data_IF_906850164394
#
_entry.id   IF_906850164394
#
_cell.length_a   1.000
_cell.length_b   1.000
_cell.length_c   1.000
_cell.angle_alpha   90.00
_cell.angle_beta   90.00
_cell.angle_gamma   90.00
#
_symmetry.space_group_name_H-M   'P 1'
#
loop_
_entity.id
_entity.type
_entity.pdbx_description
1 polymer ?
#
# COMPACT_ATOMS: atom_id res chain seq x y z
N UNK A 1 -16.82 5.83 20.46
CA UNK A 1 -15.29 5.72 20.63
C UNK A 1 -13.98 5.03 19.80
N UNK A 2 -12.89 5.38 20.32
CA UNK A 2 -11.81 5.40 19.35
C UNK A 2 -11.94 3.79 18.54
N UNK A 3 -12.54 2.69 19.46
CA UNK A 3 -12.98 1.03 19.50
C UNK A 3 -14.10 1.50 18.24
N UNK A 4 -15.07 1.75 19.10
CA UNK A 4 -16.10 1.64 17.99
C UNK A 4 -15.47 2.18 16.32
N UNK A 5 -14.89 3.24 16.25
CA UNK A 5 -14.47 4.02 14.66
C UNK A 5 -13.46 2.86 14.29
N UNK A 6 -12.70 1.87 14.93
CA UNK A 6 -11.68 0.86 14.57
C UNK A 6 -13.29 0.13 13.78
N UNK A 7 -13.85 -0.71 14.70
CA UNK A 7 -14.67 -1.78 14.31
C UNK A 7 -15.40 -1.47 12.99
N UNK A 8 -16.25 -0.08 13.04
CA UNK A 8 -16.92 0.83 11.58
C UNK A 8 -16.08 1.07 10.48
N UNK A 9 -14.76 0.68 10.50
CA UNK A 9 -14.07 1.12 9.80
C UNK A 9 -13.68 2.62 9.48
N UNK A 10 -13.96 3.55 10.28
CA UNK A 10 -13.77 5.14 10.07
C UNK A 10 -12.19 5.26 10.25
N UNK A 11 -11.52 4.63 11.23
CA UNK A 11 -10.12 4.68 11.35
C UNK A 11 -9.78 3.33 11.19
N UNK A 12 -8.48 3.76 10.76
CA UNK A 12 -7.31 2.03 10.43
C UNK A 12 -6.70 2.06 11.62
N UNK A 13 -6.37 2.96 12.35
CA UNK A 13 -5.34 2.60 13.56
C UNK A 13 -5.84 3.41 15.14
N UNK A 14 -5.88 2.65 15.82
CA UNK A 14 -6.12 2.95 17.45
C UNK A 14 -4.75 3.20 18.27
N UNK A 15 -4.44 4.32 18.86
CA UNK A 15 -3.00 4.08 19.82
C UNK A 15 -3.34 4.47 21.21
N UNK A 16 -2.24 4.21 21.87
CA UNK A 16 -3.04 5.25 23.22
C UNK A 16 -2.97 6.31 23.05
N UNK A 17 -3.10 7.30 24.26
CA UNK A 17 -3.48 8.57 24.50
C UNK A 17 -2.29 8.93 23.85
N UNK A 18 -2.12 10.15 23.07
CA UNK A 18 -0.91 11.20 22.69
C UNK A 18 0.28 10.50 21.80
N UNK A 19 -0.16 9.07 21.28
CA UNK A 19 1.06 8.54 20.56
C UNK A 19 0.46 8.91 18.72
N UNK A 20 -0.72 9.34 18.59
CA UNK A 20 -1.41 9.62 17.60
C UNK A 20 -0.48 10.28 16.49
N UNK A 21 0.36 10.94 16.54
CA UNK A 21 0.94 11.72 15.58
C UNK A 21 2.73 11.18 15.14
N UNK A 22 3.25 10.42 16.18
CA UNK A 22 4.14 9.62 16.24
C UNK A 22 3.59 8.27 15.06
N UNK A 23 3.04 7.34 15.44
CA UNK A 23 2.41 6.62 14.86
C UNK A 23 2.22 7.11 13.03
N UNK A 24 1.25 8.19 12.59
CA UNK A 24 1.24 8.47 11.75
C UNK A 24 2.46 9.37 11.09
N UNK A 25 3.27 9.93 11.67
CA UNK A 25 4.65 10.13 10.92
C UNK A 25 5.28 8.52 10.75
N UNK A 26 5.00 6.96 11.18
CA UNK A 26 6.15 6.03 11.02
C UNK A 26 5.34 5.79 10.19
N UNK A 27 4.18 5.53 9.68
CA UNK A 27 2.90 5.02 8.57
C UNK A 27 3.20 6.18 7.48
N UNK A 28 4.01 7.60 7.32
CA UNK A 28 4.36 8.77 6.72
C UNK A 28 5.30 7.92 5.80
N UNK A 29 6.50 7.78 6.97
CA UNK A 29 7.96 7.30 6.33
C UNK A 29 7.89 5.68 6.01
N UNK A 30 6.88 5.26 6.38
CA UNK A 30 6.85 4.03 5.87
C UNK A 30 6.49 3.43 4.09
N UNK A 31 4.73 4.99 3.87
CA UNK A 31 4.39 5.18 2.66
C UNK A 31 5.12 5.62 1.85
N UNK A 32 6.43 7.04 2.19
CA UNK A 32 7.19 7.52 1.27
C UNK A 32 8.25 6.48 0.86
N UNK A 33 8.30 5.37 1.15
CA UNK A 33 8.83 4.27 0.52
C UNK A 33 8.62 3.58 -0.82
N UNK A 34 7.49 3.71 -1.00
CA UNK A 34 6.06 3.11 -2.18
C UNK A 34 7.19 4.05 -3.44
N UNK A 35 7.21 3.57 -4.77
CA UNK A 35 7.50 4.70 -5.89
C UNK A 35 6.40 5.79 -5.98
N UNK A 36 6.89 6.78 -6.95
CA UNK A 36 5.34 7.69 -6.96
C UNK A 36 3.99 6.85 -7.68
N UNK A 37 4.51 6.10 -8.90
CA UNK A 37 3.69 5.45 -9.31
C UNK A 37 2.59 4.64 -8.62
N UNK A 38 2.84 4.12 -7.54
CA UNK A 38 2.67 2.81 -6.90
C UNK A 38 1.52 3.72 -6.37
N UNK A 39 2.48 5.15 -5.49
CA UNK A 39 1.40 6.17 -4.23
C UNK A 39 0.05 6.93 -5.58
N UNK A 40 0.47 6.88 -6.59
CA UNK A 40 -0.51 7.92 -7.74
C UNK A 40 -1.45 6.47 -8.06
N UNK A 41 -1.08 5.57 -8.66
CA UNK A 41 -2.23 4.24 -8.48
C UNK A 41 -2.95 4.23 -7.25
N UNK A 42 -2.91 4.09 -6.24
CA UNK A 42 -3.11 3.66 -4.77
C UNK A 42 -4.38 4.75 -4.36
N UNK A 43 -3.64 6.32 -4.85
CA UNK A 43 -4.70 7.09 -4.17
C UNK A 43 -5.72 7.22 -5.87
N UNK A 44 -5.50 6.93 -7.10
CA UNK A 44 -6.09 7.74 -7.86
C UNK A 44 -6.62 6.42 -8.92
N UNK A 45 -6.12 4.99 -8.88
CA UNK A 45 -7.08 4.42 -9.86
C UNK A 45 -7.58 3.70 -9.11
N UNK A 46 -7.25 2.93 -8.40
CA UNK A 46 -8.21 2.04 -7.01
C UNK A 46 -9.48 2.29 -6.87
N UNK A 47 -9.70 3.50 -6.17
CA UNK A 47 -10.92 3.78 -5.91
C UNK A 47 -12.09 4.18 -7.44
N UNK A 48 -11.26 4.04 -8.61
CA UNK A 48 -12.08 4.60 -10.06
C UNK A 48 -12.75 2.97 -10.02
N UNK A 49 -11.92 2.56 -10.29
CA UNK A 49 -11.76 0.68 -10.53
C UNK A 49 -13.02 0.36 -9.34
N UNK A 50 -13.10 0.44 -8.19
CA UNK A 50 -14.34 0.32 -7.12
C UNK A 50 -15.48 0.66 -8.28
N UNK A 51 -16.00 1.95 -8.23
CA UNK A 51 -16.94 2.24 -8.91
C UNK A 51 -16.97 2.27 -10.90
N UNK A 52 -16.36 1.28 -10.81
CA UNK A 52 -16.72 0.07 -12.09
C UNK A 52 -17.51 -0.89 -12.25
N UNK A 53 -18.02 -1.26 -13.56
CA UNK A 53 -18.32 -2.43 -13.39
C UNK A 53 -17.24 -3.80 -13.61
N UNK A 54 -17.45 -5.03 -13.23
CA UNK A 54 -16.84 -5.75 -12.95
C UNK A 54 -16.06 -6.12 -14.11
N UNK A 55 -16.29 -6.10 -15.46
CA UNK A 55 -15.55 -6.43 -16.52
C UNK A 55 -14.88 -5.48 -16.82
N UNK A 56 -14.99 -4.06 -16.56
CA UNK A 56 -14.18 -3.11 -16.90
C UNK A 56 -13.12 -2.39 -15.62
N UNK A 57 -13.36 -2.97 -14.61
CA UNK A 57 -12.42 -2.60 -13.72
C UNK A 57 -11.21 -3.75 -13.72
N UNK A 58 -11.40 -5.11 -13.87
CA UNK A 58 -10.78 -6.00 -14.19
C UNK A 58 -9.95 -5.73 -15.61
N UNK A 59 -10.28 -5.32 -16.26
CA UNK A 59 -9.67 -4.66 -17.56
C UNK A 59 -8.67 -3.96 -17.48
N UNK A 60 -9.18 -2.41 -16.94
CA UNK A 60 -8.29 -1.40 -16.10
C UNK A 60 -7.31 -2.20 -15.37
N UNK A 61 -7.22 -3.23 -14.16
CA UNK A 61 -6.73 -3.46 -13.55
C UNK A 61 -5.50 -4.31 -14.14
N UNK A 62 -5.68 -4.86 -15.24
CA UNK A 62 -4.80 -5.55 -16.16
C UNK A 62 -4.01 -4.50 -16.67
N UNK A 63 -4.45 -3.46 -17.16
CA UNK A 63 -3.47 -2.24 -18.02
C UNK A 63 -2.28 -1.86 -16.72
N UNK A 64 -3.30 -1.67 -15.56
CA UNK A 64 -2.47 -0.83 -14.72
C UNK A 64 -0.97 -1.88 -14.07
N UNK A 65 -1.29 -3.21 -14.26
CA UNK A 65 -0.62 -4.41 -13.49
C UNK A 65 0.80 -4.99 -14.22
N UNK A 66 0.30 -4.67 -15.90
CA UNK A 66 1.17 -4.99 -17.15
C UNK A 66 1.66 -3.73 -17.39
N UNK A 67 1.93 -2.52 -16.78
CA UNK A 67 2.88 -1.42 -17.31
C UNK A 67 4.18 -2.03 -16.85
N UNK A 68 5.03 -1.42 -17.86
CA UNK A 68 6.84 -1.61 -17.23
C UNK A 68 7.43 -1.68 -16.06
N UNK A 69 7.60 -2.54 -15.50
CA UNK A 69 8.37 -2.15 -14.26
C UNK A 69 9.88 -1.00 -14.03
N UNK A 70 9.99 -0.45 -13.58
CA UNK A 70 10.96 0.35 -13.64
C UNK A 70 12.54 -0.78 -13.07
N UNK A 71 13.53 -0.08 -13.39
CA UNK A 71 14.74 -1.44 -13.37
C UNK A 71 14.71 -1.82 -11.79
N UNK A 72 14.49 -0.83 -11.15
CA UNK A 72 14.79 -1.43 -9.49
C UNK A 72 14.04 -2.35 -8.69
N UNK A 73 12.62 -2.32 -9.54
CA UNK A 73 11.60 -2.90 -9.20
C UNK A 73 11.93 -4.98 -9.50
N UNK A 74 12.40 -4.64 -10.68
CA UNK A 74 12.83 -6.11 -11.50
C UNK A 74 13.76 -6.54 -10.95
N UNK A 75 14.91 -5.80 -10.50
CA UNK A 75 15.80 -6.44 -9.85
C UNK A 75 15.39 -6.54 -8.13
N UNK A 76 14.76 -5.88 -7.29
CA UNK A 76 14.04 -6.91 -6.12
C UNK A 76 13.59 -7.82 -5.90
N UNK A 77 12.67 -8.23 -7.17
CA UNK A 77 12.07 -8.72 -7.68
C UNK A 77 13.30 -10.42 -7.74
N UNK A 78 13.70 -10.05 -8.66
CA UNK A 78 15.25 -11.26 -9.09
C UNK A 78 15.84 -11.33 -7.28
N UNK A 79 16.85 -10.31 -6.87
CA UNK A 79 16.69 -10.39 -5.44
C UNK A 79 16.02 -11.74 -4.75
N UNK A 80 14.61 -11.47 -4.59
CA UNK A 80 13.55 -12.10 -4.01
C UNK A 80 13.58 -13.40 -4.38
N UNK A 81 13.48 -13.34 -5.87
CA UNK A 81 13.77 -15.24 -6.16
C UNK A 81 14.88 -16.10 -6.12
N UNK A 82 15.79 -15.31 -6.27
CA UNK A 82 17.12 -15.49 -5.80
C UNK A 82 17.37 -15.49 -4.50
N UNK A 83 16.59 -15.73 -3.35
CA UNK A 83 16.94 -15.65 -1.94
C UNK A 83 17.77 -14.72 -1.82
N UNK A 84 18.27 -13.58 -1.69
CA UNK A 84 19.02 -12.99 -1.72
C UNK A 84 18.46 -11.70 -0.84
N UNK A 85 17.56 -11.52 -1.40
CA UNK A 85 16.86 -10.56 -0.46
C UNK A 85 16.62 -10.09 0.88
N UNK A 86 16.72 -8.84 1.64
CA UNK A 86 16.47 -9.05 2.66
C UNK A 86 15.19 -9.46 3.36
N UNK A 87 15.77 -10.28 4.53
CA UNK A 87 14.77 -10.61 5.17
C UNK A 87 13.31 -9.56 5.75
N UNK A 88 11.82 -10.00 5.31
CA UNK A 88 11.19 -9.32 6.11
C UNK A 88 11.33 -9.02 7.52
N UNK A 89 11.50 -7.98 8.23
CA UNK A 89 11.47 -7.71 9.30
C UNK A 89 10.03 -8.10 9.83
N UNK A 90 10.05 -8.39 10.86
CA UNK A 90 8.21 -8.33 11.21
C UNK A 90 7.38 -7.02 11.41
N UNK A 91 6.52 -7.72 10.88
CA UNK A 91 6.05 -6.23 10.74
C UNK A 91 5.23 -5.92 12.05
N UNK A 92 5.62 -5.41 12.97
CA UNK A 92 4.79 -4.76 14.42
C UNK A 92 4.36 -3.67 13.91
N UNK A 93 2.48 -4.49 14.10
CA UNK A 93 1.19 -3.64 14.29
C UNK A 93 1.04 -3.06 15.29
#
# INVERSE_FOLDING_TARGET
TPAEGLQEHVVRYVTPAGESLAKARDLAARIAKNSIDTNWMIINVLPRIHDMSHDDGLFVEQLNSARARPPEAEARLREFVDGKAKKLQDNQA
#
